data_IF_593776075557
#
_entry.id   IF_593776075557
#
_cell.length_a   1.000
_cell.length_b   1.000
_cell.length_c   1.000
_cell.angle_alpha   90.00
_cell.angle_beta   90.00
_cell.angle_gamma   90.00
#
_symmetry.space_group_name_H-M   'P 1'
#
loop_
_entity.id
_entity.type
_entity.pdbx_description
1 polymer ?
#
# COMPACT_ATOMS: atom_id res chain seq x y z
N UNK A 1 12.35 -3.75 -10.17
CA UNK A 1 11.49 -4.82 -9.55
C UNK A 1 11.61 -4.60 -8.15
N UNK A 2 10.68 -4.34 -7.36
CA UNK A 2 10.48 -4.19 -6.28
C UNK A 2 10.66 -5.32 -5.42
N UNK A 3 11.88 -5.36 -4.40
CA UNK A 3 11.80 -6.78 -3.54
C UNK A 3 10.83 -7.19 -2.37
N UNK A 4 10.83 -8.33 -3.14
CA UNK A 4 9.40 -9.09 -2.29
C UNK A 4 9.84 -8.52 -0.70
N UNK A 5 8.89 -8.29 0.28
CA UNK A 5 8.48 -8.26 1.41
C UNK A 5 8.56 -8.97 2.66
N UNK A 6 10.16 -9.94 2.41
CA UNK A 6 10.30 -10.80 3.58
C UNK A 6 9.46 -10.62 5.03
N UNK A 7 8.53 -11.08 5.35
CA UNK A 7 7.89 -11.02 6.75
C UNK A 7 8.34 -11.64 7.76
N UNK A 8 8.26 -11.79 8.76
CA UNK A 8 8.46 -12.31 9.93
C UNK A 8 7.30 -13.18 10.80
N UNK A 9 6.42 -12.20 10.31
CA UNK A 9 5.01 -12.98 10.93
C UNK A 9 5.05 -14.38 10.07
N UNK A 10 3.68 -14.95 11.12
CA UNK A 10 3.38 -16.46 10.92
C UNK A 10 2.16 -16.38 10.53
N UNK A 11 1.19 -15.21 10.96
CA UNK A 11 -0.25 -15.34 10.91
C UNK A 11 -0.55 -14.25 9.47
N UNK A 12 -1.65 -14.31 8.87
CA UNK A 12 -1.52 -13.38 7.79
C UNK A 12 -1.77 -12.09 8.24
N UNK A 13 -2.58 -11.32 9.27
CA UNK A 13 -2.62 -10.17 9.56
C UNK A 13 -1.44 -9.58 10.05
N UNK A 14 -0.43 -10.35 10.79
CA UNK A 14 0.90 -10.23 10.78
C UNK A 14 1.67 -9.59 9.95
N UNK A 15 1.57 -10.78 8.82
CA UNK A 15 2.28 -10.05 7.47
C UNK A 15 1.76 -9.24 6.57
N UNK A 16 0.53 -8.92 6.85
CA UNK A 16 -0.24 -7.82 6.31
C UNK A 16 0.29 -6.48 6.71
N UNK A 17 0.19 -5.98 8.75
CA UNK A 17 0.88 -5.41 9.26
C UNK A 17 2.06 -5.00 8.63
N UNK A 18 3.78 -6.14 8.90
CA UNK A 18 4.39 -5.66 8.42
C UNK A 18 4.67 -5.07 7.03
N UNK A 19 3.98 -5.51 6.03
CA UNK A 19 3.83 -4.91 4.71
C UNK A 19 3.65 -3.73 4.88
N UNK A 20 2.07 -3.18 5.58
CA UNK A 20 1.73 -2.24 5.30
C UNK A 20 2.80 -0.76 6.15
N UNK A 21 3.38 -1.44 7.28
CA UNK A 21 4.73 -0.78 8.28
C UNK A 21 5.82 -0.74 6.91
N UNK A 22 6.05 -0.85 5.91
CA UNK A 22 7.37 -1.35 5.39
C UNK A 22 6.49 -0.06 3.91
N UNK A 23 5.77 -0.54 3.57
CA UNK A 23 5.51 0.29 2.58
C UNK A 23 5.21 2.34 2.54
N UNK A 24 4.47 2.31 4.32
CA UNK A 24 4.79 3.52 4.85
C UNK A 24 5.67 4.07 5.17
N UNK A 25 7.11 3.37 5.23
CA UNK A 25 8.15 3.58 5.42
C UNK A 25 8.87 3.95 4.42
N UNK A 26 8.44 3.49 2.91
CA UNK A 26 8.97 3.79 1.66
C UNK A 26 8.08 5.28 1.16
N UNK A 27 6.87 5.08 1.62
CA UNK A 27 6.26 6.64 1.28
C UNK A 27 7.11 7.84 2.49
N UNK A 28 7.34 7.44 3.55
CA UNK A 28 7.98 8.54 4.04
C UNK A 28 9.57 8.77 3.92
N UNK A 29 9.86 7.74 3.26
CA UNK A 29 11.52 8.05 2.47
C UNK A 29 11.30 9.24 1.28
N UNK A 30 10.46 9.26 0.74
CA UNK A 30 10.11 10.15 -0.21
C UNK A 30 10.18 11.79 0.42
N UNK A 31 10.68 12.75 -0.70
CA UNK A 31 10.76 14.26 -0.08
C UNK A 31 8.85 14.41 -0.12
N UNK A 32 8.72 15.15 1.07
CA UNK A 32 7.42 15.59 1.89
C UNK A 32 6.50 16.18 0.00
N UNK A 33 6.94 16.75 -0.93
CA UNK A 33 6.23 17.24 -1.71
C UNK A 33 5.59 16.55 -2.49
N UNK A 34 6.39 15.34 -2.85
CA UNK A 34 6.23 14.01 -3.95
C UNK A 34 5.10 12.85 -3.05
N UNK A 35 4.97 12.74 -2.21
CA UNK A 35 4.93 12.14 -0.75
C UNK A 35 2.74 12.13 -1.03
N UNK A 36 2.58 10.95 -1.59
CA UNK A 36 0.84 10.91 -2.15
C UNK A 36 0.03 10.16 -0.04
N UNK A 37 0.60 9.82 0.41
CA UNK A 37 0.65 9.60 1.81
C UNK A 37 -0.75 8.68 1.69
N UNK A 38 -0.12 7.41 0.65
CA UNK A 38 -1.83 6.25 0.43
C UNK A 38 -1.46 5.46 1.49
N UNK A 39 -0.82 5.03 2.28
CA UNK A 39 -0.79 4.30 3.35
C UNK A 39 -1.22 4.92 4.80
N UNK A 40 -2.03 4.57 5.33
CA UNK A 40 -2.46 5.00 6.32
C UNK A 40 -2.82 4.00 7.85
N UNK A 41 -1.92 3.66 8.58
CA UNK A 41 -1.97 2.77 9.95
C UNK A 41 -2.56 3.10 10.65
N UNK A 42 -3.66 2.63 11.59
CA UNK A 42 -4.04 3.56 12.57
C UNK A 42 -3.92 2.28 13.62
N UNK A 43 -3.72 2.42 14.81
CA UNK A 43 -3.84 1.82 16.12
C UNK A 43 -4.39 2.03 17.36
N UNK A 44 -5.45 1.18 17.43
CA UNK A 44 -6.72 1.72 18.74
C UNK A 44 -6.41 0.47 19.51
N UNK A 45 -5.42 0.69 20.50
CA UNK A 45 -4.64 0.15 21.90
C UNK A 45 -6.16 -0.06 22.99
N UNK A 46 -7.05 0.49 22.77
CA UNK A 46 -7.92 0.82 23.52
C UNK A 46 -9.13 -0.61 23.13
N UNK A 47 -9.04 -0.40 21.81
CA UNK A 47 -10.03 -1.29 21.16
C UNK A 47 -9.65 -2.56 21.04
N UNK A 48 -8.22 -2.59 20.93
CA UNK A 48 -7.16 -3.75 20.66
C UNK A 48 -7.32 -4.13 18.72
N UNK A 49 -7.93 -3.09 17.65
CA UNK A 49 -8.16 -3.02 16.42
C UNK A 49 -7.13 -2.05 15.95
N UNK A 50 -6.83 -2.61 14.83
CA UNK A 50 -5.77 -2.13 14.19
C UNK A 50 -6.23 -2.15 12.65
N UNK A 51 -6.18 -0.57 12.24
CA UNK A 51 -6.98 -0.72 10.89
C UNK A 51 -6.22 -0.20 9.43
N UNK A 52 -5.46 -0.74 8.42
CA UNK A 52 -4.97 -0.26 7.71
C UNK A 52 -5.86 -0.39 6.17
N UNK A 53 -5.67 1.49 6.16
CA UNK A 53 -5.91 1.93 4.66
C UNK A 53 -4.96 2.11 3.17
N UNK A 54 -5.05 0.63 2.51
CA UNK A 54 -3.93 0.93 1.09
C UNK A 54 -4.85 1.77 0.08
N UNK A 55 -4.43 3.09 -0.48
CA UNK A 55 -4.72 3.87 -1.19
C UNK A 55 -4.02 3.51 -2.82
N UNK A 56 -4.18 2.44 -3.51
CA UNK A 56 -3.07 2.09 -4.45
C UNK A 56 -3.81 3.19 -6.05
N UNK A 57 -3.16 4.26 -6.67
CA UNK A 57 -3.45 5.05 -7.57
C UNK A 57 -3.19 3.89 -8.96
N UNK A 58 -4.66 4.09 -9.69
CA UNK A 58 -4.80 3.17 -10.89
C UNK A 58 -5.27 4.12 -11.56
N UNK A 59 -4.72 3.36 -13.11
CA UNK A 59 -5.08 3.93 -14.48
C UNK A 59 -5.97 3.41 -15.21
N UNK A 60 -7.28 4.43 -15.54
CA UNK A 60 -8.03 3.15 -16.48
C UNK A 60 -8.43 3.60 -18.03
N UNK A 61 -8.16 2.81 -17.87
CA UNK A 61 -8.06 2.61 -19.94
C UNK A 61 -9.35 1.81 -20.99
N UNK A 62 -9.37 2.53 -21.59
CA UNK A 62 -10.66 1.46 -22.38
C UNK A 62 -10.24 1.46 -23.36
N UNK A 63 -10.31 -0.34 -23.19
CA UNK A 63 -9.71 -0.71 -25.14
C UNK A 63 -10.86 -0.60 -26.11
N UNK A 64 -9.95 -0.66 -27.55
CA UNK A 64 -10.81 -0.66 -28.27
C UNK A 64 -11.88 -1.56 -28.64
N UNK A 65 -11.95 -2.55 -27.72
CA UNK A 65 -13.21 -3.82 -27.49
C UNK A 65 -13.71 -3.68 -26.68
N UNK A 66 -13.86 -2.12 -26.10
CA UNK A 66 -15.00 -1.93 -25.10
C UNK A 66 -14.52 -2.30 -23.44
N UNK A 67 -13.60 -3.10 -23.44
CA UNK A 67 -12.70 -3.33 -22.01
C UNK A 67 -12.49 -2.26 -21.09
N UNK A 68 -12.97 -2.32 -20.32
CA UNK A 68 -12.51 -1.31 -19.03
C UNK A 68 -11.26 -1.91 -18.19
N UNK A 69 -9.69 -1.67 -18.40
CA UNK A 69 -8.30 -1.96 -18.20
C UNK A 69 -8.16 -0.89 -17.15
N UNK A 70 -8.22 -1.91 -15.78
CA UNK A 70 -7.67 -1.00 -14.68
C UNK A 70 -6.38 -1.44 -14.23
N UNK A 71 -4.94 -0.95 -14.40
CA UNK A 71 -4.14 -0.97 -14.26
C UNK A 71 -3.41 0.09 -13.47
N UNK A 72 -2.88 -0.74 -11.90
CA UNK A 72 -2.46 -0.28 -10.74
C UNK A 72 -0.88 0.42 -11.33
N UNK A 73 -0.41 1.60 -10.91
CA UNK A 73 0.20 2.73 -11.58
C UNK A 73 1.15 2.46 -9.66
N UNK A 74 3.09 1.77 -10.48
CA UNK A 74 3.79 1.99 -9.41
C UNK A 74 4.14 3.41 -9.52
N UNK A 75 3.92 3.58 -8.01
CA UNK A 75 4.28 4.77 -7.29
C UNK A 75 5.27 5.44 -6.31
N UNK A 76 5.89 4.31 -5.80
CA UNK A 76 6.79 3.90 -5.25
C UNK A 76 7.98 3.20 -6.00
N UNK A 77 9.51 3.54 -5.65
CA UNK A 77 10.51 2.94 -6.55
C UNK A 77 10.59 1.80 -6.02
#
# INVERSE_FOLDING_TARGET
MAAAITSTATTLEGQLWEAALRVQFAELSMPAETRLNNIQVNTDTENQVLSIVFSAPASFTLSSDGALVAAPTPYLP
#
